data_IF_743618566948
#
_entry.id   IF_743618566948
#
_cell.length_a   1.000
_cell.length_b   1.000
_cell.length_c   1.000
_cell.angle_alpha   90.00
_cell.angle_beta   90.00
_cell.angle_gamma   90.00
#
_symmetry.space_group_name_H-M   'P 1'
#
loop_
_entity.id
_entity.type
_entity.pdbx_description
1 polymer ?
#
# COMPACT_ATOMS: atom_id res chain seq x y z
N UNK A 1 7.63 -7.05 -4.45
CA UNK A 1 8.34 -8.24 -4.15
C UNK A 1 9.32 -9.01 -4.97
N UNK A 2 9.61 -8.74 -6.40
CA UNK A 2 10.08 -9.37 -7.13
C UNK A 2 11.33 -8.62 -7.43
N UNK A 3 10.94 -7.40 -7.64
CA UNK A 3 11.81 -6.35 -8.07
C UNK A 3 12.81 -6.07 -6.91
N UNK A 4 12.49 -5.77 -5.37
CA UNK A 4 12.92 -5.65 -3.91
C UNK A 4 14.03 -7.38 -4.22
N UNK A 5 13.56 -8.20 -4.18
CA UNK A 5 14.12 -9.55 -3.94
C UNK A 5 15.76 -9.94 -4.96
N UNK A 6 15.52 -9.23 -6.17
CA UNK A 6 16.47 -9.07 -7.38
C UNK A 6 17.34 -7.62 -7.13
N UNK A 7 16.45 -6.51 -7.30
CA UNK A 7 17.55 -5.71 -6.44
C UNK A 7 18.53 -5.77 -5.39
N UNK A 8 17.77 -6.39 -4.20
CA UNK A 8 18.84 -6.36 -2.87
C UNK A 8 19.36 -7.65 -2.19
N UNK A 9 19.13 -8.81 -3.21
CA UNK A 9 19.32 -10.18 -3.73
C UNK A 9 18.70 -10.61 -1.69
N UNK A 10 17.47 -10.11 -1.53
CA UNK A 10 16.67 -10.87 -0.47
C UNK A 10 15.65 -11.88 -0.96
N UNK A 11 15.51 -12.60 0.48
CA UNK A 11 14.31 -13.28 0.64
C UNK A 11 13.13 -12.20 0.45
N UNK A 12 11.52 -12.59 -0.08
CA UNK A 12 10.74 -11.93 0.54
C UNK A 12 9.65 -12.73 0.57
N UNK A 13 8.84 -12.66 1.67
CA UNK A 13 7.58 -13.40 2.26
C UNK A 13 6.44 -12.15 2.26
N UNK A 14 5.42 -12.41 1.15
CA UNK A 14 4.80 -11.90 1.02
C UNK A 14 3.29 -11.86 1.34
N UNK A 15 2.19 -11.81 1.95
CA UNK A 15 0.94 -12.28 2.20
C UNK A 15 -0.13 -10.91 1.79
N UNK A 16 -1.11 -11.96 1.19
CA UNK A 16 -2.51 -11.23 1.01
C UNK A 16 -3.36 -11.46 1.08
N UNK A 17 -4.83 -11.26 0.94
CA UNK A 17 -5.56 -11.88 1.60
C UNK A 17 -6.64 -12.44 0.72
N UNK A 18 -6.15 -12.09 -0.57
CA UNK A 18 -7.15 -12.38 -1.99
C UNK A 18 -6.76 -13.69 -2.16
N UNK A 19 -7.37 -14.99 -2.35
CA UNK A 19 -6.27 -15.99 -3.27
C UNK A 19 -5.83 -15.82 -4.19
N UNK A 20 -6.79 -15.33 -5.44
CA UNK A 20 -6.38 -15.16 -6.61
C UNK A 20 -5.26 -14.47 -6.76
N UNK A 21 -4.96 -13.10 -6.14
CA UNK A 21 -3.66 -12.55 -6.17
C UNK A 21 -2.20 -13.59 -6.10
N UNK A 22 -2.38 -13.92 -4.83
CA UNK A 22 -1.54 -14.54 -4.34
C UNK A 22 -1.38 -15.48 -5.43
N UNK A 23 -2.19 -16.87 -6.18
CA UNK A 23 -2.20 -17.47 -7.01
C UNK A 23 -1.43 -16.98 -8.40
N UNK A 24 -2.38 -15.97 -9.15
CA UNK A 24 -1.25 -15.23 -9.83
C UNK A 24 -0.10 -14.39 -9.74
N UNK A 25 0.62 -14.26 -8.46
CA UNK A 25 1.20 -13.94 -7.79
C UNK A 25 2.52 -14.80 -8.47
N UNK A 26 2.07 -16.05 -7.68
CA UNK A 26 3.17 -17.09 -7.60
C UNK A 26 3.59 -18.04 -9.05
N UNK A 27 2.49 -17.35 -9.98
CA UNK A 27 2.29 -17.87 -11.86
C UNK A 27 3.26 -16.91 -11.89
N UNK A 28 3.42 -15.90 -11.55
CA UNK A 28 4.59 -14.54 -12.07
C UNK A 28 5.66 -15.39 -11.73
N UNK A 29 5.91 -15.51 -10.30
CA UNK A 29 6.64 -16.11 -9.60
C UNK A 29 7.60 -17.14 -10.48
N UNK A 30 7.03 -18.15 -10.97
CA UNK A 30 7.78 -19.46 -11.74
C UNK A 30 8.01 -18.66 -13.08
N UNK A 31 6.85 -18.01 -13.55
CA UNK A 31 7.74 -17.56 -15.08
C UNK A 31 8.74 -16.32 -15.30
N UNK A 32 9.01 -16.03 -13.95
CA UNK A 32 10.29 -15.01 -13.79
C UNK A 32 11.69 -15.81 -13.65
N UNK A 33 11.43 -17.13 -12.88
CA UNK A 33 12.52 -17.95 -12.37
C UNK A 33 12.68 -17.36 -11.25
N UNK A 34 11.81 -16.98 -10.30
CA UNK A 34 11.72 -16.11 -8.90
C UNK A 34 11.23 -16.72 -7.36
N UNK A 35 10.53 -17.91 -7.82
CA UNK A 35 10.03 -18.98 -6.92
C UNK A 35 11.27 -19.14 -5.61
N UNK A 36 12.23 -19.58 -6.17
CA UNK A 36 13.40 -19.59 -4.55
C UNK A 36 13.66 -18.23 -3.89
N UNK A 37 13.07 -17.54 -4.59
CA UNK A 37 13.56 -15.70 -3.90
C UNK A 37 11.86 -14.93 -3.09
N UNK A 38 11.13 -15.36 -3.66
CA UNK A 38 9.54 -15.21 -3.65
C UNK A 38 8.71 -15.46 -3.14
N UNK A 39 8.27 -15.64 -1.72
CA UNK A 39 7.19 -16.47 -1.66
C UNK A 39 5.77 -15.83 -0.87
N UNK A 40 5.30 -16.05 -1.53
CA UNK A 40 3.50 -15.39 -1.43
C UNK A 40 2.54 -16.69 -1.32
N UNK A 41 1.47 -16.06 0.14
CA UNK A 41 0.62 -16.65 0.89
C UNK A 41 -0.48 -16.18 1.28
N UNK A 42 -1.77 -16.90 1.33
CA UNK A 42 -2.60 -16.12 1.36
C UNK A 42 -2.58 -15.96 3.15
N UNK A 43 -2.90 -14.88 3.63
CA UNK A 43 -2.64 -14.00 4.91
C UNK A 43 -3.52 -13.18 5.67
N UNK A 44 -3.87 -12.20 6.71
CA UNK A 44 -4.07 -11.62 7.12
C UNK A 44 -3.50 -10.74 7.69
N UNK A 45 -3.24 -9.77 7.35
CA UNK A 45 -2.05 -8.91 7.85
C UNK A 45 -2.65 -7.92 9.08
N UNK A 46 -3.69 -8.47 10.10
CA UNK A 46 -4.37 -8.11 11.37
C UNK A 46 -3.76 -9.80 12.19
N UNK A 47 -3.34 -10.30 11.91
CA UNK A 47 -3.16 -12.05 12.12
C UNK A 47 -2.24 -12.90 11.48
N UNK A 48 -0.71 -12.15 11.43
CA UNK A 48 0.50 -13.30 10.98
C UNK A 48 0.32 -14.39 11.47
N UNK A 49 0.78 -15.01 10.84
CA UNK A 49 1.36 -16.78 11.26
C UNK A 49 2.66 -16.59 10.98
N UNK A 50 2.98 -16.10 11.82
CA UNK A 50 4.93 -16.15 11.85
C UNK A 50 4.96 -15.76 13.47
N UNK A 51 6.40 -16.67 13.63
CA UNK A 51 6.70 -16.13 14.67
C UNK A 51 7.65 -14.96 15.33
N UNK A 52 7.57 -14.38 16.52
CA UNK A 52 8.40 -12.79 16.48
C UNK A 52 9.56 -12.71 16.62
N UNK A 53 9.80 -11.66 15.83
CA UNK A 53 11.18 -11.17 15.38
C UNK A 53 11.90 -12.21 14.04
N UNK A 54 10.77 -12.80 13.15
CA UNK A 54 11.15 -13.83 12.33
C UNK A 54 11.90 -12.61 10.34
N UNK A 55 11.64 -11.73 11.05
CA UNK A 55 11.49 -10.91 9.48
C UNK A 55 13.16 -9.81 9.90
N UNK A 56 13.85 -9.50 8.89
CA UNK A 56 14.89 -8.53 9.00
C UNK A 56 14.19 -6.97 8.22
N UNK A 57 12.84 -7.09 7.98
CA UNK A 57 12.36 -5.78 7.55
C UNK A 57 11.34 -6.01 6.96
N UNK A 58 10.15 -5.13 6.72
CA UNK A 58 9.02 -5.18 5.98
C UNK A 58 8.63 -4.11 5.74
N UNK A 59 7.49 -4.05 4.41
CA UNK A 59 7.21 -3.01 3.74
C UNK A 59 5.84 -3.33 3.23
N UNK A 60 4.73 -2.33 3.19
CA UNK A 60 3.77 -2.13 3.18
C UNK A 60 3.26 -1.52 1.77
N UNK A 61 2.06 -1.37 1.04
CA UNK A 61 1.80 -0.50 0.14
C UNK A 61 0.75 -0.66 -0.46
N UNK A 62 -0.27 0.97 -0.19
CA UNK A 62 -1.75 0.94 -0.40
C UNK A 62 -2.58 -0.06 0.13
N UNK A 63 -2.15 -0.72 1.46
CA UNK A 63 -3.25 -1.64 1.99
C UNK A 63 -3.84 -1.21 3.71
N UNK A 64 -3.24 -0.30 4.04
CA UNK A 64 -3.66 0.39 5.49
C UNK A 64 -4.98 0.79 5.23
N UNK A 65 -5.61 2.00 4.30
CA UNK A 65 -6.76 2.67 4.22
C UNK A 65 -7.90 1.66 3.93
N UNK A 66 -7.33 0.35 3.19
CA UNK A 66 -8.73 -0.61 3.99
C UNK A 66 -8.70 -1.78 5.05
N UNK A 67 -8.19 -1.19 6.04
CA UNK A 67 -7.79 -2.07 6.94
C UNK A 67 -8.39 -0.94 8.23
N UNK A 68 -9.52 -2.01 8.85
CA UNK A 68 -10.33 -1.02 9.92
C UNK A 68 -10.07 -1.25 11.23
N UNK A 69 -9.43 -2.18 11.86
CA UNK A 69 -8.06 -2.71 12.77
C UNK A 69 -7.07 -2.54 12.71
N UNK A 70 -6.59 -1.31 12.10
CA UNK A 70 -4.86 -0.79 11.71
C UNK A 70 -4.40 -0.59 12.88
N UNK A 71 -4.61 -0.73 14.29
CA UNK A 71 -3.86 -1.23 15.53
C UNK A 71 -3.48 -2.35 15.40
N UNK A 72 -4.23 -3.41 15.24
CA UNK A 72 -3.54 -4.61 14.86
C UNK A 72 -2.77 -4.85 13.76
N UNK A 73 -3.07 -4.60 12.68
CA UNK A 73 -2.04 -4.97 11.27
C UNK A 73 -0.44 -3.93 11.89
N UNK A 74 -0.54 -3.01 12.90
CA UNK A 74 0.74 -2.43 13.03
C UNK A 74 1.12 -2.76 14.26
N UNK A 75 0.34 -3.53 15.20
CA UNK A 75 1.00 -4.93 16.15
C UNK A 75 1.36 -6.10 15.70
N UNK A 76 1.01 -6.64 14.78
CA UNK A 76 1.20 -7.76 14.26
C UNK A 76 3.12 -7.39 13.20
N UNK A 77 2.63 -6.46 11.93
CA UNK A 77 4.02 -5.34 11.62
C UNK A 77 5.12 -5.54 12.96
N UNK A 78 4.80 -5.10 13.87
CA UNK A 78 5.56 -4.45 14.96
C UNK A 78 6.48 -6.03 15.70
N UNK A 79 5.57 -7.04 16.03
CA UNK A 79 5.54 -8.42 16.32
C UNK A 79 6.48 -9.27 15.85
N UNK A 80 6.87 -9.42 14.58
CA UNK A 80 6.92 -10.07 13.34
C UNK A 80 8.37 -9.64 13.38
N UNK A 81 8.67 -8.25 13.38
CA UNK A 81 10.23 -7.51 12.97
C UNK A 81 10.74 -7.67 14.08
N UNK A 82 11.87 -7.97 13.71
CA UNK A 82 13.28 -7.61 14.35
C UNK A 82 13.79 -6.74 15.26
N UNK A 83 14.15 -6.42 16.33
CA UNK A 83 14.53 -5.05 17.08
C UNK A 83 15.89 -4.32 16.07
N UNK A 84 15.24 -2.81 16.12
CA UNK A 84 16.17 -2.39 15.04
C UNK A 84 16.34 -2.71 13.70
N UNK A 85 15.02 -3.10 13.12
CA UNK A 85 14.51 -2.83 11.91
C UNK A 85 13.70 -2.37 11.55
N UNK A 86 13.43 -1.62 10.19
CA UNK A 86 12.80 -0.80 9.48
C UNK A 86 11.57 -1.72 8.98
N UNK A 87 10.38 -0.83 9.20
CA UNK A 87 8.84 -1.18 8.62
C UNK A 87 8.92 0.26 8.03
N UNK A 88 8.37 -0.04 6.14
CA UNK A 88 8.38 1.40 5.74
C UNK A 88 6.90 1.15 4.96
N UNK A 89 6.23 2.11 4.60
CA UNK A 89 4.77 2.11 4.04
C UNK A 89 4.25 3.01 3.15
N UNK A 90 3.67 3.10 2.20
CA UNK A 90 2.78 4.04 1.49
C UNK A 90 1.61 4.43 1.40
N UNK A 91 0.52 4.93 2.28
CA UNK A 91 -0.90 5.33 1.83
C UNK A 91 -1.27 6.23 1.71
N UNK A 92 -2.62 6.21 1.12
CA UNK A 92 -3.45 7.51 1.09
C UNK A 92 -3.91 7.86 3.00
N UNK A 93 -3.75 8.93 3.30
CA UNK A 93 -4.31 9.14 4.55
C UNK A 93 -5.76 10.46 4.69
N UNK A 94 -6.06 10.63 5.86
CA UNK A 94 -7.27 11.64 5.79
C UNK A 94 -6.31 12.84 5.75
N UNK A 95 -7.15 14.19 5.12
CA UNK A 95 -6.44 15.25 5.14
C UNK A 95 -7.51 15.86 5.82
N UNK A 96 -7.33 17.75 6.24
CA UNK A 96 -8.03 18.09 6.46
C UNK A 96 -9.01 18.83 6.22
N UNK A 97 -9.19 18.84 5.11
CA UNK A 97 -10.29 19.72 4.19
C UNK A 97 -11.76 18.84 4.30
N UNK A 98 -12.19 17.66 5.03
CA UNK A 98 -13.16 16.89 4.48
C UNK A 98 -13.05 15.83 4.72
N UNK A 99 -14.24 15.01 3.41
CA UNK A 99 -14.60 14.20 3.50
C UNK A 99 -13.80 13.77 1.89
N UNK A 100 -13.33 12.78 1.27
CA UNK A 100 -12.62 12.29 0.40
C UNK A 100 -13.93 12.30 -1.05
N UNK A 101 -13.68 11.84 -2.09
CA UNK A 101 -14.58 12.50 -3.19
C UNK A 101 -14.48 10.67 -3.52
N UNK A 102 -15.94 9.81 -3.24
CA UNK A 102 -15.84 8.81 -3.81
C UNK A 102 -16.65 8.95 -5.34
N UNK A 103 -16.25 7.43 -5.93
CA UNK A 103 -15.42 6.01 -5.47
C UNK A 103 -13.75 6.68 -5.88
N UNK A 104 -13.57 6.06 -5.35
CA UNK A 104 -11.80 6.02 -5.22
C UNK A 104 -11.56 4.63 -5.50
N UNK A 105 -9.92 5.26 -6.41
CA UNK A 105 -9.16 3.46 -6.56
C UNK A 105 -9.21 2.37 -5.75
N UNK A 106 -9.63 2.87 -3.95
CA UNK A 106 -9.73 1.35 -3.17
C UNK A 106 -10.80 0.90 -2.83
N UNK A 107 -11.83 2.49 -2.81
CA UNK A 107 -12.98 1.89 -1.84
C UNK A 107 -14.10 3.07 -2.90
N UNK A 108 -15.68 2.13 -3.08
CA UNK A 108 -16.50 2.30 -3.41
C UNK A 108 -17.03 3.60 -2.96
N UNK A 109 -17.32 3.66 -1.41
CA UNK A 109 -17.96 4.68 -0.53
C UNK A 109 -17.28 4.74 0.41
N UNK A 110 -17.46 5.36 1.21
CA UNK A 110 -16.74 5.21 2.79
C UNK A 110 -16.59 4.90 4.14
N UNK A 111 -17.42 3.77 3.56
CA UNK A 111 -17.39 2.51 4.79
C UNK A 111 -16.61 1.66 4.32
N UNK A 112 -16.22 1.87 3.15
CA UNK A 112 -14.53 0.88 2.89
C UNK A 112 -13.73 1.55 2.65
N UNK A 113 -13.86 2.68 3.18
CA UNK A 113 -12.10 3.32 3.50
C UNK A 113 -11.75 3.99 4.80
N UNK A 114 -10.85 3.59 5.67
CA UNK A 114 -10.47 3.81 7.33
C UNK A 114 -9.16 4.51 6.84
N UNK A 115 -9.57 5.99 6.28
CA UNK A 115 -8.44 6.52 6.47
C UNK A 115 -7.95 7.36 7.97
N UNK A 116 -6.66 7.61 8.31
CA UNK A 116 -6.02 8.20 9.37
C UNK A 116 -5.50 9.38 9.15
N UNK A 117 -5.23 10.28 9.21
CA UNK A 117 -4.80 11.43 9.03
C UNK A 117 -3.03 11.10 9.32
N UNK A 118 -2.01 11.68 8.61
CA UNK A 118 -0.24 11.49 9.00
C UNK A 118 -0.60 11.43 10.49
N UNK A 119 -0.62 12.53 10.89
CA UNK A 119 -0.36 12.66 12.48
C UNK A 119 -1.12 11.53 13.14
N UNK A 120 -2.19 11.30 13.35
CA UNK A 120 -3.01 9.78 13.86
C UNK A 120 -2.39 8.76 13.72
N UNK A 121 -1.80 8.74 12.69
CA UNK A 121 -0.72 7.16 12.42
C UNK A 121 0.46 7.68 12.71
N UNK A 122 1.40 8.37 12.71
CA UNK A 122 2.47 8.70 14.15
C UNK A 122 1.85 8.32 15.17
N UNK A 123 1.19 8.78 15.75
CA UNK A 123 0.49 8.45 17.03
C UNK A 123 0.98 7.13 17.60
N UNK A 124 -0.17 6.42 16.18
CA UNK A 124 -0.72 5.38 16.70
C UNK A 124 1.21 4.59 16.46
N UNK A 125 1.28 4.81 15.91
CA UNK A 125 3.05 3.98 15.29
C UNK A 125 4.43 3.91 16.81
N UNK A 126 3.94 5.10 17.58
CA UNK A 126 4.67 5.93 18.60
C UNK A 126 4.13 4.93 19.82
N UNK A 127 2.41 4.83 19.80
CA UNK A 127 2.05 3.96 20.93
C UNK A 127 2.40 2.65 20.83
N UNK A 128 2.45 2.28 19.38
CA UNK A 128 2.96 0.42 19.49
C UNK A 128 4.52 0.29 20.11
N UNK A 129 5.46 1.57 19.71
CA UNK A 129 6.84 1.21 19.95
C UNK A 129 8.12 1.48 18.94
N UNK A 130 7.12 1.87 17.72
CA UNK A 130 7.97 2.16 16.07
C UNK A 130 8.46 3.42 16.83
N UNK A 131 9.74 3.35 16.69
CA UNK A 131 11.06 4.93 16.55
C UNK A 131 11.78 5.44 15.57
N UNK A 132 12.21 6.56 15.04
CA UNK A 132 12.77 6.95 14.38
C UNK A 132 11.76 7.03 13.29
N UNK A 133 10.38 7.67 13.23
CA UNK A 133 9.70 7.85 12.32
C UNK A 133 9.54 8.89 11.43
N UNK A 134 10.19 8.66 10.08
CA UNK A 134 10.21 9.74 8.89
C UNK A 134 9.09 9.61 8.41
N UNK A 135 8.39 10.76 7.78
CA UNK A 135 7.14 10.85 6.60
C UNK A 135 7.36 11.90 5.36
N UNK A 136 7.16 11.38 4.66
CA UNK A 136 7.40 12.18 3.37
C UNK A 136 5.97 12.47 3.03
N UNK A 137 5.44 13.55 2.58
CA UNK A 137 4.29 13.88 1.61
C UNK A 137 4.43 13.31 0.37
N UNK A 138 3.52 12.84 -0.45
CA UNK A 138 3.51 12.66 -1.67
C UNK A 138 2.53 12.88 -2.66
N UNK A 139 1.71 14.13 -2.28
CA UNK A 139 0.52 14.36 -3.18
C UNK A 139 1.05 15.02 -4.19
N UNK A 140 2.36 15.72 -4.56
CA UNK A 140 2.81 15.97 -5.53
C UNK A 140 2.91 14.72 -6.83
N UNK A 141 3.54 13.79 -6.28
CA UNK A 141 4.19 12.61 -6.99
C UNK A 141 2.56 12.25 -8.08
N UNK A 142 1.54 11.70 -7.08
CA UNK A 142 0.28 11.46 -7.44
C UNK A 142 -0.47 12.10 -7.88
N UNK A 143 -0.08 13.37 -7.92
CA UNK A 143 -1.05 14.12 -9.08
C UNK A 143 -0.83 14.26 -10.36
N UNK A 144 0.15 14.18 -10.26
CA UNK A 144 1.15 13.98 -11.65
C UNK A 144 1.08 12.52 -12.11
N UNK A 145 1.27 11.45 -11.36
CA UNK A 145 0.93 10.41 -12.09
C UNK A 145 -0.45 9.85 -12.35
N UNK A 146 -1.58 10.69 -12.04
CA UNK A 146 -3.16 10.79 -12.50
C UNK A 146 -3.22 11.31 -13.30
N UNK A 147 -2.51 12.52 -13.42
CA UNK A 147 -2.37 13.51 -15.07
C UNK A 147 -2.20 12.82 -16.01
N UNK A 148 -0.86 12.03 -15.54
CA UNK A 148 -0.20 11.14 -16.52
C UNK A 148 -1.31 9.97 -17.36
N UNK A 149 -2.38 9.37 -16.31
CA UNK A 149 -3.00 8.25 -16.62
C UNK A 149 -4.06 8.73 -17.13
N UNK A 150 -4.75 10.00 -16.83
CA UNK A 150 -6.08 10.49 -17.19
C UNK A 150 -5.42 11.16 -18.63
N UNK A 151 -4.63 11.93 -19.11
CA UNK A 151 -4.15 12.25 -20.00
C UNK A 151 -3.51 11.48 -21.53
N UNK A 152 -3.22 10.15 -20.96
CA UNK A 152 -2.69 9.22 -21.88
C UNK A 152 -3.73 8.53 -22.79
N UNK A 153 -5.27 8.89 -22.47
CA UNK A 153 -6.05 8.54 -23.01
C UNK A 153 -6.35 8.83 -25.00
N UNK A 154 -5.86 9.79 -25.17
CA UNK A 154 -5.36 9.82 -26.57
C UNK A 154 -4.57 9.54 -27.65
N UNK A 155 -3.64 8.51 -27.29
CA UNK A 155 -2.93 7.72 -27.74
C UNK A 155 -3.79 6.44 -28.08
N UNK A 156 -3.26 6.31 -29.86
CA UNK A 156 -3.83 5.39 -30.19
C UNK A 156 -2.95 3.81 -29.49
N UNK A 157 -1.99 4.24 -28.63
CA UNK A 157 -0.94 2.66 -28.34
C UNK A 157 -1.53 2.69 -26.66
N UNK A 158 -2.29 1.93 -26.41
CA UNK A 158 -2.46 1.88 -25.00
C UNK A 158 -2.01 0.56 -24.24
N UNK A 159 -1.11 0.55 -23.42
CA UNK A 159 -0.14 -0.92 -23.14
C UNK A 159 -1.04 -1.27 -23.12
N UNK A 160 -1.15 -3.09 -23.29
CA UNK A 160 -1.99 -3.78 -23.13
C UNK A 160 -2.72 -4.67 -21.84
N UNK A 161 -1.37 -4.27 -21.08
CA UNK A 161 -1.36 -4.23 -19.33
C UNK A 161 -1.17 -3.12 -18.91
N UNK A 162 -2.25 -2.84 -17.74
CA UNK A 162 -2.04 -1.46 -16.85
C UNK A 162 -3.19 -1.43 -16.09
N UNK A 163 -3.23 -0.40 -15.32
CA UNK A 163 -4.25 -0.48 -13.84
C UNK A 163 -5.43 -0.43 -14.67
N UNK A 164 -5.61 0.43 -15.59
CA UNK A 164 -7.04 0.01 -16.30
C UNK A 164 -7.66 -1.59 -16.81
N UNK A 165 -7.33 -2.50 -16.46
CA UNK A 165 -7.46 -3.72 -16.81
C UNK A 165 -8.56 -4.77 -15.40
N UNK A 166 -7.07 -3.92 -14.28
CA UNK A 166 -8.24 -4.15 -12.96
C UNK A 166 -9.04 -3.26 -13.03
N UNK A 167 -9.22 -2.02 -12.90
CA UNK A 167 -9.97 -1.25 -12.32
C UNK A 167 -11.20 -0.91 -13.47
N UNK A 168 -10.90 -1.61 -14.34
CA UNK A 168 -12.34 -1.55 -15.63
C UNK A 168 -12.88 -0.13 -15.82
N UNK A 169 -13.88 -0.18 -15.93
CA UNK A 169 -14.94 1.60 -16.70
C UNK A 169 -14.80 2.10 -15.98
N UNK A 170 -14.05 2.21 -14.84
CA UNK A 170 -14.59 3.31 -13.12
C UNK A 170 -13.12 3.79 -13.75
N UNK A 171 -12.21 3.12 -13.73
CA UNK A 171 -11.12 3.30 -13.34
C UNK A 171 -10.67 5.13 -13.47
N UNK A 172 -11.04 5.74 -14.85
CA UNK A 172 -10.85 6.66 -15.13
C UNK A 172 -11.20 8.32 -13.83
N UNK A 173 -12.69 7.86 -13.45
CA UNK A 173 -13.56 8.38 -12.62
C UNK A 173 -13.17 8.44 -11.00
N UNK A 174 -12.68 7.13 -10.77
CA UNK A 174 -11.47 7.21 -9.71
C UNK A 174 -10.83 7.80 -9.11
N UNK A 175 -9.75 8.07 -10.19
CA UNK A 175 -8.51 8.31 -11.02
C UNK A 175 -8.73 10.15 -10.59
N UNK A 176 -10.35 10.42 -11.38
CA UNK A 176 -10.17 12.22 -11.39
C UNK A 176 -10.55 12.36 -9.86
N UNK A 177 -11.75 11.51 -9.12
CA UNK A 177 -11.85 12.10 -7.70
C UNK A 177 -10.59 11.83 -6.93
N UNK A 178 -9.83 10.94 -6.88
CA UNK A 178 -8.57 10.91 -5.80
C UNK A 178 -7.53 11.82 -5.94
N UNK A 179 -7.27 12.65 -7.41
CA UNK A 179 -6.70 13.68 -7.84
C UNK A 179 -7.22 14.68 -7.17
N UNK A 180 -8.70 14.91 -6.94
CA UNK A 180 -9.62 16.41 -7.18
C UNK A 180 -9.05 16.30 -5.13
N UNK A 181 -9.30 14.84 -4.70
CA UNK A 181 -9.58 14.78 -2.92
C UNK A 181 -8.07 15.27 -2.77
N UNK A 182 -6.98 15.04 -3.39
CA UNK A 182 -5.73 15.14 -3.03
C UNK A 182 -5.76 16.69 -3.47
N UNK A 183 -5.63 17.02 -4.41
CA UNK A 183 -5.73 18.53 -4.52
C UNK A 183 -6.43 19.33 -3.56
N UNK A 184 -7.75 19.12 -3.47
CA UNK A 184 -8.60 19.95 -2.48
C UNK A 184 -8.21 19.58 -0.88
N UNK A 185 -6.95 19.00 -0.71
CA UNK A 185 -6.63 18.71 0.92
C UNK A 185 -7.72 17.80 1.38
N UNK A 186 -8.16 16.66 0.78
CA UNK A 186 -9.64 15.44 1.74
C UNK A 186 -8.52 14.42 1.59
N UNK A 187 -7.48 13.65 1.13
CA UNK A 187 -6.55 12.88 1.23
C UNK A 187 -4.91 13.38 1.17
N UNK A 188 -4.69 13.05 1.80
CA UNK A 188 -2.89 13.34 1.78
C UNK A 188 -2.02 11.74 1.50
N UNK A 189 -1.91 11.77 0.40
CA UNK A 189 -0.64 10.48 0.48
C UNK A 189 0.53 10.54 1.07
N UNK A 190 1.28 9.40 1.73
CA UNK A 190 2.84 10.08 2.38
C UNK A 190 3.00 8.59 2.31
N UNK A 191 4.67 8.45 2.52
CA UNK A 191 5.17 7.50 2.81
C UNK A 191 5.76 7.44 4.26
N UNK A 192 5.54 6.44 4.82
CA UNK A 192 6.26 6.38 6.51
C UNK A 192 7.70 5.38 6.33
N UNK A 193 8.90 5.72 6.89
CA UNK A 193 9.72 4.48 7.47
C UNK A 193 10.15 4.79 9.10
N UNK A 194 9.70 3.81 9.74
CA UNK A 194 10.09 3.94 11.15
C UNK A 194 10.75 2.59 11.41
N UNK A 195 11.76 2.51 12.59
CA UNK A 195 12.04 1.52 13.38
C UNK A 195 11.44 0.40 14.06
N UNK A 196 11.47 -0.95 14.46
CA UNK A 196 11.52 -1.24 15.35
C UNK A 196 12.02 -1.25 16.69
#
# INVERSE_FOLDING_TARGET
ARYFAKQFKCLITGIDITPSFIEIGNKFNNLTSMSKKVSLQIGNGETLDFEDEAFDGGYSQHVTMNIKNRKEFFLEAYRVLKKGTFFAFSEHGLGPKGNPIFPLPWADTSEMSFLLSPESTISLLKEIGFYDIQIIETSEKYISGYKKMIDNKSKKDKPILGIHVIGGATMKQRSINSMKSIKEKRTLPFEIVCKK
#
